data_IF_583239394778
#
_entry.id   IF_583239394778
#
_cell.length_a   1.000
_cell.length_b   1.000
_cell.length_c   1.000
_cell.angle_alpha   90.00
_cell.angle_beta   90.00
_cell.angle_gamma   90.00
#
_symmetry.space_group_name_H-M   'P 1'
#
loop_
_entity.id
_entity.type
_entity.pdbx_description
1 polymer ?
#
# COMPACT_ATOMS: atom_id res chain seq x y z
N UNK A 1 25.23 -7.57 48.43
CA UNK A 1 25.02 -8.39 47.11
C UNK A 1 24.04 -7.20 46.70
N UNK A 2 23.73 -6.44 46.28
CA UNK A 2 22.89 -5.75 45.04
C UNK A 2 23.34 -4.28 44.60
N UNK A 3 23.51 -5.01 43.34
CA UNK A 3 24.17 -4.20 42.62
C UNK A 3 23.71 -3.50 41.30
N UNK A 4 24.15 -2.26 40.84
CA UNK A 4 23.32 -0.48 40.84
C UNK A 4 22.98 -0.98 39.70
N UNK A 5 22.40 0.65 38.80
CA UNK A 5 21.83 0.65 37.78
C UNK A 5 23.12 0.79 36.55
N UNK A 6 22.74 0.48 35.02
CA UNK A 6 23.52 0.70 34.35
C UNK A 6 22.62 1.29 33.01
N UNK A 7 21.85 2.35 32.53
CA UNK A 7 21.54 2.81 31.40
C UNK A 7 22.38 3.10 30.40
N UNK A 8 21.51 3.97 29.10
CA UNK A 8 22.34 4.08 28.04
C UNK A 8 23.10 3.90 27.57
N UNK A 9 23.15 2.88 25.87
CA UNK A 9 23.76 2.38 24.91
C UNK A 9 24.29 4.20 23.92
N UNK A 10 23.54 5.43 23.88
CA UNK A 10 23.53 5.80 23.20
C UNK A 10 24.43 7.21 23.69
N UNK A 11 25.99 6.87 23.45
CA UNK A 11 26.78 8.35 23.23
C UNK A 11 27.99 7.79 22.03
N UNK A 12 28.52 7.92 21.12
CA UNK A 12 29.69 8.77 20.23
C UNK A 12 30.88 7.58 20.70
N UNK A 13 30.99 6.81 19.63
CA UNK A 13 32.83 7.16 19.45
C UNK A 13 33.42 8.33 19.20
N UNK A 14 34.79 8.84 19.67
CA UNK A 14 34.65 10.08 19.07
C UNK A 14 36.49 10.16 19.07
N UNK A 15 37.32 10.13 18.75
CA UNK A 15 38.86 10.09 18.42
C UNK A 15 39.90 11.48 19.18
N UNK A 16 40.42 11.06 20.13
CA UNK A 16 41.30 11.59 20.95
C UNK A 16 42.47 12.54 20.55
N UNK A 17 42.61 13.61 20.22
CA UNK A 17 43.89 14.42 20.49
C UNK A 17 43.79 15.85 19.87
N UNK A 18 44.63 16.93 20.43
CA UNK A 18 44.69 17.53 21.82
C UNK A 18 45.70 18.65 21.42
N UNK A 19 45.33 20.07 21.53
CA UNK A 19 46.43 21.14 21.91
C UNK A 19 45.29 22.48 22.71
N UNK A 20 45.60 23.23 23.79
CA UNK A 20 45.45 24.46 23.95
C UNK A 20 44.08 25.15 23.66
N UNK A 21 43.42 25.45 24.51
CA UNK A 21 43.42 26.74 25.59
C UNK A 21 43.52 27.71 25.76
N UNK A 22 42.45 28.79 25.56
CA UNK A 22 42.64 30.22 26.56
C UNK A 22 41.49 30.44 26.87
N UNK A 23 41.04 31.09 28.47
CA UNK A 23 39.89 31.78 29.00
C UNK A 23 39.40 33.34 28.51
N UNK A 24 37.75 33.71 28.05
CA UNK A 24 37.58 34.61 28.61
C UNK A 24 36.47 34.66 29.78
N UNK A 25 36.64 35.72 30.55
CA UNK A 25 35.37 35.76 31.59
C UNK A 25 33.53 36.76 30.89
N UNK A 26 33.25 35.99 31.33
CA UNK A 26 31.74 36.64 31.89
C UNK A 26 31.46 38.21 31.97
N UNK A 27 30.04 38.51 31.30
CA UNK A 27 29.37 38.94 31.58
C UNK A 27 27.61 39.22 31.05
N UNK A 28 26.53 39.08 32.12
CA UNK A 28 25.53 39.41 31.72
C UNK A 28 24.77 41.20 32.16
N UNK A 29 24.21 41.96 31.71
CA UNK A 29 23.45 42.68 32.24
C UNK A 29 21.38 42.01 32.38
N UNK A 30 21.10 42.47 33.61
CA UNK A 30 19.86 42.45 33.69
C UNK A 30 19.47 43.78 34.53
N UNK A 31 18.26 44.44 33.38
CA UNK A 31 17.63 45.74 34.33
C UNK A 31 16.21 45.42 34.47
N UNK A 32 15.64 46.28 35.06
CA UNK A 32 14.14 46.26 35.66
C UNK A 32 13.60 47.37 35.59
N UNK A 33 12.42 47.17 34.93
CA UNK A 33 11.48 48.45 35.61
C UNK A 33 10.02 48.05 34.53
N UNK A 34 8.90 48.58 35.29
CA UNK A 34 7.85 48.78 36.88
C UNK A 34 6.97 47.67 36.70
N UNK A 35 6.45 48.11 38.17
CA UNK A 35 5.45 47.13 39.45
C UNK A 35 4.31 48.16 39.51
N UNK A 36 3.17 47.32 40.12
CA UNK A 36 1.75 47.73 40.43
C UNK A 36 0.89 47.54 39.74
N UNK A 37 -0.51 47.61 40.05
CA UNK A 37 -0.81 45.92 41.09
C UNK A 37 -1.65 45.31 40.79
N UNK A 38 -2.43 44.37 42.09
CA UNK A 38 -3.13 44.25 42.96
C UNK A 38 -3.42 42.77 43.59
N UNK A 39 -3.95 42.93 45.02
CA UNK A 39 -4.43 41.64 45.69
C UNK A 39 -5.99 41.68 44.99
N UNK A 40 -6.70 40.15 45.47
CA UNK A 40 -6.03 38.91 45.61
C UNK A 40 -7.50 37.75 46.51
N UNK A 41 -6.76 36.30 46.58
CA UNK A 41 -7.47 35.37 46.87
C UNK A 41 -9.53 35.22 47.02
N UNK A 42 -9.54 33.90 46.40
CA UNK A 42 -9.97 32.64 47.33
C UNK A 42 -11.26 32.70 47.90
N UNK A 43 -12.19 31.99 47.74
CA UNK A 43 -12.09 30.33 47.88
C UNK A 43 -13.24 29.53 47.42
N UNK A 44 -13.48 28.33 47.06
CA UNK A 44 -14.51 27.11 46.87
C UNK A 44 -15.42 27.16 47.96
N UNK A 45 -16.96 26.85 47.74
CA UNK A 45 -16.82 25.06 48.11
C UNK A 45 -18.22 24.84 47.18
N UNK A 46 -18.09 23.02 47.61
CA UNK A 46 -19.63 22.59 46.44
C UNK A 46 -20.63 22.17 47.43
N UNK A 47 -21.80 21.99 46.60
CA UNK A 47 -22.78 20.55 46.74
C UNK A 47 -23.80 20.41 45.83
N UNK A 48 -24.54 19.58 46.02
CA UNK A 48 -26.11 18.92 45.40
C UNK A 48 -26.90 18.61 45.84
N UNK A 49 -28.17 18.10 45.39
CA UNK A 49 -29.63 17.95 45.15
C UNK A 49 -30.76 18.35 46.23
N UNK A 50 -32.17 17.89 45.05
CA UNK A 50 -32.63 16.91 44.68
C UNK A 50 -33.85 16.81 43.61
N UNK A 51 -34.22 16.26 42.96
CA UNK A 51 -35.69 15.64 42.09
C UNK A 51 -36.58 16.46 41.59
N UNK A 52 -37.42 15.78 41.05
CA UNK A 52 -37.78 14.33 40.07
C UNK A 52 -39.10 14.71 39.17
N UNK A 53 -38.64 13.72 38.00
CA UNK A 53 -39.86 12.74 37.20
C UNK A 53 -41.18 13.34 36.56
N UNK A 54 -40.26 12.88 34.95
CA UNK A 54 -41.38 12.55 34.29
C UNK A 54 -41.13 12.73 32.60
N UNK A 55 -41.80 11.43 31.56
CA UNK A 55 -41.27 9.61 31.84
C UNK A 55 -42.29 9.43 30.45
N UNK A 56 -41.65 8.89 29.31
CA UNK A 56 -41.82 7.90 28.14
C UNK A 56 -40.94 7.71 27.76
N UNK A 57 -40.32 5.76 27.62
CA UNK A 57 -40.92 4.93 26.49
C UNK A 57 -41.32 5.63 25.29
N UNK A 58 -40.35 4.13 24.07
CA UNK A 58 -40.40 3.07 23.49
C UNK A 58 -38.53 1.85 23.74
N UNK A 59 -38.41 1.23 23.94
CA UNK A 59 -38.59 -0.34 24.05
C UNK A 59 -38.36 -0.61 22.45
N UNK A 60 -38.30 -2.22 22.19
CA UNK A 60 -38.19 -3.66 23.38
C UNK A 60 -36.75 -4.02 23.20
N UNK A 61 -36.87 -5.51 23.27
CA UNK A 61 -35.95 -6.62 23.63
C UNK A 61 -35.44 -7.31 22.59
N UNK A 62 -33.92 -8.00 23.19
CA UNK A 62 -33.19 -9.22 22.11
C UNK A 62 -33.69 -10.23 22.77
N UNK A 63 -33.32 -11.63 21.79
CA UNK A 63 -33.60 -13.27 22.46
C UNK A 63 -34.80 -13.48 22.80
N UNK A 64 -35.17 -14.50 22.13
CA UNK A 64 -34.88 -16.05 22.85
C UNK A 64 -35.56 -17.12 21.75
N UNK A 65 -35.33 -18.44 22.20
CA UNK A 65 -35.72 -19.77 20.95
C UNK A 65 -37.25 -20.53 21.49
N UNK A 66 -37.40 -21.61 20.81
CA UNK A 66 -38.39 -22.35 21.63
C UNK A 66 -38.18 -23.41 20.64
N UNK A 67 -38.49 -24.81 21.36
CA UNK A 67 -38.36 -26.12 20.70
C UNK A 67 -38.79 -26.91 19.97
N UNK A 68 -39.18 -27.63 19.42
CA UNK A 68 -39.46 -29.07 18.39
C UNK A 68 -41.02 -29.27 18.82
N UNK A 69 -42.04 -29.87 18.23
CA UNK A 69 -42.55 -30.91 17.88
C UNK A 69 -43.33 -31.56 16.85
N UNK A 70 -43.34 -32.94 16.64
CA UNK A 70 -43.40 -33.67 15.02
C UNK A 70 -44.78 -34.16 14.70
N UNK A 71 -45.07 -34.22 13.85
CA UNK A 71 -46.34 -35.29 13.17
C UNK A 71 -47.97 -34.58 13.92
N UNK A 72 -48.48 -34.82 12.56
CA UNK A 72 -48.50 -34.98 11.42
C UNK A 72 -49.69 -34.58 10.35
N UNK A 73 -50.86 -34.63 9.08
CA UNK A 73 -50.18 -35.80 8.13
C UNK A 73 -50.42 -35.14 6.57
N UNK A 74 -50.29 -36.00 5.73
CA UNK A 74 -50.32 -35.40 4.22
C UNK A 74 -51.79 -35.12 3.55
N UNK A 75 -51.27 -34.45 2.39
CA UNK A 75 -52.27 -34.92 1.10
C UNK A 75 -51.53 -33.89 -0.05
N UNK A 76 -51.37 -34.28 -1.18
CA UNK A 76 -50.32 -34.01 -2.12
C UNK A 76 -51.24 -32.67 -3.44
N UNK A 77 -50.50 -31.73 -3.04
CA UNK A 77 -50.84 -30.80 -4.55
C UNK A 77 -49.65 -30.67 -5.59
N UNK A 78 -49.30 -30.78 -6.46
CA UNK A 78 -48.38 -30.32 -7.64
C UNK A 78 -47.89 -29.02 -8.04
N UNK A 79 -47.13 -28.50 -7.17
CA UNK A 79 -46.43 -27.40 -7.63
C UNK A 79 -45.31 -26.81 -8.37
N UNK A 80 -45.17 -27.09 -9.16
CA UNK A 80 -43.69 -26.94 -10.15
C UNK A 80 -42.94 -25.70 -9.72
N UNK A 81 -42.61 -24.78 -8.37
CA UNK A 81 -42.31 -23.78 -8.62
C UNK A 81 -40.44 -24.11 -9.42
N UNK A 82 -40.65 -23.23 -10.47
CA UNK A 82 -39.83 -22.85 -10.82
C UNK A 82 -38.13 -22.62 -10.26
N UNK A 83 -37.59 -23.14 -10.26
CA UNK A 83 -35.84 -23.15 -9.74
C UNK A 83 -35.27 -21.64 -10.04
N UNK A 84 -35.92 -20.40 -9.90
CA UNK A 84 -35.22 -19.02 -10.33
C UNK A 84 -33.71 -19.70 -10.12
N UNK A 85 -32.82 -19.53 -11.09
CA UNK A 85 -31.42 -20.06 -11.13
C UNK A 85 -30.90 -18.97 -10.27
N UNK A 86 -30.05 -19.15 -9.12
CA UNK A 86 -29.45 -17.97 -8.44
C UNK A 86 -28.58 -17.57 -9.27
N UNK A 87 -28.91 -16.51 -9.74
CA UNK A 87 -27.71 -15.74 -10.43
C UNK A 87 -25.84 -15.66 -10.07
N UNK A 88 -25.32 -16.74 -10.48
CA UNK A 88 -24.22 -17.34 -9.76
C UNK A 88 -23.35 -16.12 -9.28
N UNK A 89 -22.77 -15.73 -8.02
CA UNK A 89 -22.26 -14.97 -7.71
C UNK A 89 -20.76 -14.47 -8.50
N UNK A 90 -20.33 -13.08 -8.59
CA UNK A 90 -19.20 -13.28 -9.37
C UNK A 90 -17.98 -14.08 -8.83
N UNK A 91 -18.25 -14.53 -7.47
CA UNK A 91 -17.29 -15.23 -6.52
C UNK A 91 -17.47 -16.63 -6.90
N UNK A 92 -18.60 -17.28 -6.91
CA UNK A 92 -18.81 -18.64 -7.55
C UNK A 92 -18.39 -18.78 -8.72
N UNK A 93 -18.46 -17.93 -10.04
CA UNK A 93 -17.52 -18.14 -11.32
C UNK A 93 -16.50 -17.99 -10.80
N UNK A 94 -15.86 -17.21 -10.48
CA UNK A 94 -14.05 -16.67 -10.16
C UNK A 94 -13.73 -18.09 -9.30
N UNK A 95 -14.45 -18.71 -9.06
CA UNK A 95 -13.93 -19.94 -8.11
C UNK A 95 -14.26 -21.21 -8.62
N UNK A 96 -14.60 -21.33 -10.06
CA UNK A 96 -15.14 -22.55 -10.79
C UNK A 96 -14.12 -22.07 -11.89
N UNK A 97 -13.14 -21.60 -12.22
CA UNK A 97 -12.01 -21.47 -13.17
C UNK A 97 -10.98 -21.79 -12.53
N UNK A 98 -10.16 -22.92 -13.12
CA UNK A 98 -8.93 -23.14 -12.80
C UNK A 98 -7.81 -21.73 -12.78
N UNK A 99 -6.88 -21.54 -12.01
CA UNK A 99 -5.88 -20.47 -12.16
C UNK A 99 -4.84 -20.53 -13.43
N UNK A 100 -5.19 -20.07 -14.20
CA UNK A 100 -4.62 -20.04 -15.46
C UNK A 100 -3.02 -18.59 -15.36
N UNK A 101 -2.04 -18.63 -15.02
CA UNK A 101 -1.02 -17.61 -15.37
C UNK A 101 -1.52 -16.61 -16.30
N UNK A 102 -1.24 -15.39 -16.04
CA UNK A 102 -1.77 -14.24 -16.85
C UNK A 102 -0.41 -14.30 -17.89
N UNK A 103 -0.45 -13.94 -18.81
CA UNK A 103 -0.04 -13.29 -19.80
C UNK A 103 -0.01 -12.06 -21.10
N UNK A 104 0.81 -11.53 -21.58
CA UNK A 104 1.07 -9.92 -22.46
C UNK A 104 -0.06 -9.60 -22.64
N UNK A 105 -0.52 -10.69 -23.40
CA UNK A 105 -2.17 -10.76 -24.22
C UNK A 105 -3.29 -9.95 -23.23
N UNK A 106 -3.46 -10.86 -21.89
CA UNK A 106 -4.42 -10.16 -20.72
C UNK A 106 -4.19 -8.73 -20.87
N UNK A 107 -3.16 -8.15 -20.25
CA UNK A 107 -2.80 -7.09 -20.23
C UNK A 107 -3.38 -5.82 -21.37
N UNK A 108 -2.43 -6.31 -22.53
CA UNK A 108 -2.96 -5.63 -23.85
C UNK A 108 -4.21 -5.50 -23.85
N UNK A 109 -4.78 -6.60 -24.30
CA UNK A 109 -6.58 -6.53 -24.23
C UNK A 109 -7.10 -5.49 -22.84
N UNK A 110 -6.53 -5.92 -21.52
CA UNK A 110 -7.01 -4.95 -20.36
C UNK A 110 -6.55 -3.14 -20.85
N UNK A 111 -5.92 -3.14 -21.07
CA UNK A 111 -5.56 -1.85 -21.68
C UNK A 111 -6.33 -0.76 -23.02
N UNK A 112 -6.22 -1.89 -24.23
CA UNK A 112 -7.12 -1.66 -25.06
C UNK A 112 -8.56 -1.22 -25.09
N UNK A 113 -9.17 -2.20 -24.00
CA UNK A 113 -10.37 -2.39 -23.91
C UNK A 113 -10.84 -1.16 -22.89
N UNK A 114 -10.04 -0.29 -21.65
CA UNK A 114 -10.12 0.93 -21.31
C UNK A 114 -10.04 2.11 -21.69
N UNK A 115 -9.54 2.19 -23.22
CA UNK A 115 -8.60 3.31 -23.79
C UNK A 115 -9.46 3.19 -25.21
N UNK A 116 -10.17 2.06 -26.24
CA UNK A 116 -11.02 2.34 -26.23
C UNK A 116 -12.00 3.54 -27.17
N UNK A 117 -12.59 3.88 -25.87
CA UNK A 117 -13.50 4.83 -25.85
C UNK A 117 -13.16 6.18 -25.37
N UNK A 118 -11.78 6.24 -25.14
CA UNK A 118 -11.16 7.49 -24.73
C UNK A 118 -10.15 8.03 -25.61
N UNK A 119 -9.66 7.45 -26.88
CA UNK A 119 -8.78 7.56 -27.33
C UNK A 119 -9.05 7.70 -28.85
N UNK A 120 -8.57 8.31 -29.91
CA UNK A 120 -7.95 8.21 -31.00
C UNK A 120 -7.63 6.45 -31.70
N UNK A 121 -8.07 6.43 -32.66
CA UNK A 121 -7.31 5.13 -33.48
C UNK A 121 -5.91 5.26 -33.36
N UNK A 122 -5.63 6.35 -34.00
CA UNK A 122 -3.71 6.60 -33.74
C UNK A 122 -3.46 6.62 -32.07
N UNK A 123 -3.79 7.18 -31.34
CA UNK A 123 -3.44 6.64 -29.89
C UNK A 123 -3.56 5.62 -29.08
N UNK A 124 -4.25 4.66 -29.92
CA UNK A 124 -4.97 3.16 -29.54
C UNK A 124 -3.94 2.49 -30.53
N UNK A 125 -3.05 2.77 -31.76
CA UNK A 125 -1.67 2.25 -31.60
C UNK A 125 -0.08 3.07 -31.25
N UNK A 126 -0.84 4.21 -30.47
CA UNK A 126 0.00 4.11 -29.10
C UNK A 126 -0.97 2.98 -27.91
N UNK A 127 -0.08 2.86 -26.88
CA UNK A 127 -1.00 2.06 -25.96
C UNK A 127 -0.41 0.53 -26.42
N UNK A 128 -0.18 0.04 -27.90
CA UNK A 128 0.18 -1.28 -28.13
C UNK A 128 1.71 -1.42 -27.79
N UNK A 129 2.42 -2.13 -26.99
CA UNK A 129 3.42 -3.03 -26.04
C UNK A 129 3.65 -3.86 -27.34
N UNK A 130 5.17 -4.18 -27.50
CA UNK A 130 5.74 -5.30 -28.36
C UNK A 130 6.02 -5.80 -27.34
N UNK A 131 6.10 -7.54 -27.59
CA UNK A 131 6.58 -8.55 -26.90
C UNK A 131 7.74 -8.61 -26.14
N UNK A 132 9.06 -7.93 -26.63
CA UNK A 132 9.95 -7.13 -26.54
C UNK A 132 9.51 -6.26 -24.94
N UNK A 133 8.80 -5.81 -24.55
CA UNK A 133 8.61 -4.83 -23.14
C UNK A 133 8.10 -5.94 -21.95
N UNK A 134 7.88 -7.14 -22.59
CA UNK A 134 7.64 -8.19 -21.59
C UNK A 134 8.87 -9.15 -20.82
N UNK A 135 8.56 -9.37 -19.89
CA UNK A 135 9.44 -10.65 -19.07
C UNK A 135 9.20 -11.43 -18.68
N UNK A 136 9.71 -12.69 -18.88
CA UNK A 136 9.05 -13.98 -18.70
C UNK A 136 7.41 -14.38 -17.37
N UNK A 137 7.08 -14.58 -17.75
CA UNK A 137 5.74 -14.34 -16.84
C UNK A 137 5.72 -15.60 -16.50
N UNK A 138 5.59 -15.56 -15.06
CA UNK A 138 5.40 -16.41 -13.87
C UNK A 138 4.09 -17.68 -14.53
N UNK A 139 4.65 -19.05 -15.07
CA UNK A 139 3.75 -19.66 -14.71
C UNK A 139 2.95 -20.24 -13.39
N UNK A 140 3.35 -19.96 -12.13
CA UNK A 140 3.13 -20.11 -10.51
C UNK A 140 3.80 -20.77 -9.80
N UNK A 141 4.32 -21.41 -10.71
CA UNK A 141 5.91 -22.13 -9.74
C UNK A 141 6.59 -21.44 -9.08
N UNK A 142 7.17 -20.33 -9.49
CA UNK A 142 8.25 -19.31 -8.66
C UNK A 142 7.68 -18.58 -7.80
N UNK A 143 8.36 -18.52 -6.48
CA UNK A 143 8.37 -17.50 -5.36
C UNK A 143 8.92 -16.21 -5.94
N UNK A 144 8.19 -15.15 -5.20
CA UNK A 144 8.35 -13.58 -5.59
C UNK A 144 10.15 -13.55 -5.54
N UNK A 145 10.95 -14.41 -4.76
CA UNK A 145 12.33 -14.01 -4.57
C UNK A 145 13.04 -14.93 -5.60
N UNK A 146 12.51 -16.13 -6.52
CA UNK A 146 13.09 -17.10 -7.51
C UNK A 146 12.56 -16.00 -8.69
N UNK A 147 11.60 -15.46 -8.94
CA UNK A 147 10.81 -15.01 -10.26
C UNK A 147 11.95 -13.48 -10.65
N UNK A 148 12.08 -12.76 -9.48
CA UNK A 148 12.89 -11.60 -9.52
C UNK A 148 14.43 -11.97 -9.72
N UNK A 149 14.97 -12.89 -9.65
CA UNK A 149 16.33 -13.57 -9.67
C UNK A 149 16.17 -13.77 -10.98
N UNK A 150 15.39 -14.51 -11.93
CA UNK A 150 15.57 -14.64 -13.44
C UNK A 150 15.27 -13.44 -14.08
N UNK A 151 14.44 -12.51 -13.64
CA UNK A 151 13.93 -11.24 -14.68
C UNK A 151 14.41 -10.08 -14.34
N UNK A 152 15.33 -9.98 -13.31
CA UNK A 152 16.01 -9.02 -12.90
C UNK A 152 18.02 -9.41 -12.75
N UNK A 153 18.22 -10.30 -13.79
CA UNK A 153 19.58 -10.76 -13.70
C UNK A 153 20.46 -9.56 -13.43
N UNK A 154 21.62 -9.95 -12.81
CA UNK A 154 22.98 -9.04 -12.03
C UNK A 154 22.29 -7.53 -11.14
N UNK A 155 21.14 -7.92 -10.77
CA UNK A 155 20.43 -7.23 -9.20
C UNK A 155 21.35 -6.50 -8.70
N UNK A 156 22.20 -7.29 -8.05
CA UNK A 156 23.68 -6.60 -7.15
C UNK A 156 24.44 -5.36 -7.67
N UNK A 157 24.70 -5.50 -9.39
CA UNK A 157 25.24 -4.20 -9.71
C UNK A 157 24.33 -3.12 -10.06
N UNK A 158 22.75 -3.64 -10.74
CA UNK A 158 22.19 -2.99 -10.36
C UNK A 158 21.25 -1.94 -9.72
N UNK A 159 21.40 -2.43 -8.14
CA UNK A 159 21.11 -1.63 -7.09
C UNK A 159 22.11 -0.62 -6.63
N UNK A 160 23.60 -1.25 -7.03
CA UNK A 160 24.77 -0.35 -6.67
C UNK A 160 25.13 0.74 -7.46
N UNK A 161 24.57 0.64 -9.12
CA UNK A 161 24.57 1.78 -9.81
C UNK A 161 23.26 2.94 -9.77
N UNK A 162 22.07 2.78 -8.75
CA UNK A 162 21.21 3.45 -7.97
C UNK A 162 21.85 4.36 -7.18
N UNK A 163 21.60 6.07 -7.63
CA UNK A 163 21.68 7.25 -6.51
C UNK A 163 20.31 8.05 -6.66
N UNK A 164 19.23 7.68 -7.44
CA UNK A 164 18.51 8.67 -7.66
C UNK A 164 17.38 8.95 -6.60
N UNK A 165 17.18 10.10 -5.89
CA UNK A 165 16.12 10.18 -4.66
C UNK A 165 14.95 10.40 -5.65
N UNK A 166 14.02 10.06 -4.89
CA UNK A 166 12.13 10.04 -5.29
C UNK A 166 12.06 9.52 -6.41
N UNK A 167 13.36 8.04 -6.92
CA UNK A 167 12.60 7.02 -8.00
C UNK A 167 13.46 5.77 -7.58
N UNK A 168 12.66 4.52 -8.25
CA UNK A 168 13.00 3.59 -8.11
C UNK A 168 13.34 2.26 -9.09
N UNK A 169 14.16 1.59 -9.03
CA UNK A 169 14.40 0.88 -10.13
C UNK A 169 13.71 -0.17 -10.44
N UNK A 170 12.98 -0.63 -9.32
CA UNK A 170 11.71 -2.05 -9.37
C UNK A 170 10.75 -1.86 -8.81
N UNK A 171 9.65 -1.62 -9.78
CA UNK A 171 8.36 -1.39 -8.94
C UNK A 171 7.32 -2.43 -9.12
N UNK A 172 6.83 -2.82 -7.67
CA UNK A 172 5.68 -3.88 -7.38
C UNK A 172 4.89 -3.43 -7.38
N UNK A 173 3.64 -3.46 -7.84
CA UNK A 173 2.37 -3.83 -8.06
C UNK A 173 1.27 -4.33 -7.73
N UNK A 174 0.53 -3.71 -6.66
CA UNK A 174 -0.14 -5.33 -5.93
C UNK A 174 -1.62 -4.58 -5.91
N UNK A 175 -2.45 -5.27 -5.36
CA UNK A 175 -3.93 -5.12 -5.34
C UNK A 175 -3.72 -4.53 -3.72
N UNK A 176 -3.22 -4.56 -2.40
CA UNK A 176 -3.85 -4.00 -1.24
C UNK A 176 -2.88 -4.03 -0.61
N UNK A 177 -2.89 -3.20 0.51
CA UNK A 177 -1.84 -3.03 1.52
C UNK A 177 -1.65 -4.32 2.41
N UNK A 178 -2.46 -5.23 2.70
CA UNK A 178 -1.92 -6.66 3.28
C UNK A 178 -0.89 -7.66 2.44
N UNK A 179 -1.46 -7.08 1.41
CA UNK A 179 -0.67 -7.79 0.39
C UNK A 179 0.64 -7.11 -0.49
N UNK A 180 0.72 -6.05 -0.14
CA UNK A 180 2.40 -5.09 0.20
C UNK A 180 3.42 -5.67 0.71
N UNK A 181 2.55 -5.76 2.16
CA UNK A 181 3.39 -6.28 3.48
C UNK A 181 3.60 -7.61 3.30
N UNK A 182 2.87 -8.52 2.91
CA UNK A 182 3.49 -10.32 2.59
C UNK A 182 4.44 -9.85 1.42
N UNK A 183 4.62 -9.44 0.25
CA UNK A 183 5.37 -9.36 -0.80
C UNK A 183 6.68 -8.87 -0.45
N UNK A 184 6.93 -7.93 0.48
CA UNK A 184 8.18 -7.22 1.29
C UNK A 184 8.80 -7.95 1.91
N UNK A 185 7.98 -9.06 2.72
CA UNK A 185 8.57 -10.59 3.85
C UNK A 185 9.43 -11.37 2.18
N UNK A 186 8.64 -11.49 1.29
CA UNK A 186 9.28 -12.47 0.10
C UNK A 186 10.04 -11.80 -0.76
N UNK A 187 10.33 -10.72 -0.58
CA UNK A 187 11.64 -10.12 -0.94
C UNK A 187 13.27 -10.11 -0.52
N UNK A 188 13.10 -10.58 1.11
CA UNK A 188 14.37 -10.84 1.85
C UNK A 188 15.18 -11.80 1.28
N UNK A 189 15.07 -12.66 0.31
CA UNK A 189 16.28 -13.57 -0.31
C UNK A 189 16.90 -12.68 -1.65
N UNK A 190 16.14 -12.18 -2.08
CA UNK A 190 16.04 -11.04 -3.29
C UNK A 190 17.20 -9.79 -2.94
N UNK A 191 16.50 -8.93 -2.08
CA UNK A 191 16.81 -7.60 -1.82
C UNK A 191 18.39 -7.43 -1.44
N UNK A 192 19.11 -8.16 -0.89
CA UNK A 192 20.22 -7.58 -0.49
C UNK A 192 20.40 -6.38 0.50
N UNK A 193 21.25 -5.50 -0.12
CA UNK A 193 21.64 -4.46 0.22
C UNK A 193 20.69 -3.02 0.27
N UNK A 194 19.40 -3.48 -0.71
CA UNK A 194 18.61 -2.67 -1.41
C UNK A 194 17.86 -1.77 -0.36
N UNK A 195 17.48 -1.04 -0.76
CA UNK A 195 16.59 -0.64 0.43
C UNK A 195 14.97 -0.54 -0.10
N UNK A 196 14.11 -1.06 0.41
CA UNK A 196 12.83 -1.00 0.25
C UNK A 196 11.57 -0.27 0.60
N UNK A 197 10.89 0.04 -0.23
CA UNK A 197 10.24 1.29 0.61
C UNK A 197 8.11 0.87 -0.15
N UNK A 198 7.10 0.86 1.34
CA UNK A 198 6.18 -0.01 1.28
C UNK A 198 5.38 1.37 0.94
N UNK A 199 4.57 1.16 -0.79
CA UNK A 199 4.11 2.41 -0.97
C UNK A 199 2.80 2.13 -0.89
N UNK A 200 1.79 2.64 -0.12
CA UNK A 200 0.11 2.00 0.22
C UNK A 200 -0.39 3.48 1.12
N UNK A 201 -1.76 3.60 1.37
CA UNK A 201 -2.35 4.49 2.05
C UNK A 201 -2.99 3.53 3.70
N UNK A 202 -2.07 4.09 4.31
CA UNK A 202 -2.92 3.21 5.56
C UNK A 202 -2.68 4.24 6.84
N UNK A 203 -1.09 4.42 7.28
CA UNK A 203 -0.70 4.87 8.21
C UNK A 203 0.23 6.15 8.02
N UNK A 204 0.81 6.59 6.74
CA UNK A 204 1.44 8.00 6.37
C UNK A 204 1.09 8.74 5.39
N UNK A 205 0.88 9.52 5.59
CA UNK A 205 0.09 10.63 4.27
C UNK A 205 1.34 10.81 3.19
N UNK A 206 0.44 11.51 2.19
CA UNK A 206 1.24 11.39 0.78
C UNK A 206 2.54 12.11 0.97
N UNK A 207 2.79 13.52 1.54
CA UNK A 207 3.06 14.36 1.64
C UNK A 207 4.33 13.63 2.76
N UNK A 208 4.34 12.81 3.70
CA UNK A 208 5.09 12.21 4.63
C UNK A 208 5.68 11.20 4.02
N UNK A 209 5.16 10.83 2.79
CA UNK A 209 5.71 9.51 1.89
C UNK A 209 6.92 10.13 0.84
N UNK A 210 6.30 11.66 0.33
CA UNK A 210 7.07 12.16 -1.07
C UNK A 210 8.17 12.80 0.10
N UNK A 211 8.31 12.97 1.36
CA UNK A 211 9.93 13.60 2.07
C UNK A 211 10.50 12.16 2.58
N UNK A 212 9.71 11.11 2.55
CA UNK A 212 10.74 9.50 2.55
C UNK A 212 11.06 9.46 1.64
N UNK A 213 11.02 9.76 0.55
CA UNK A 213 11.36 9.55 -1.10
C UNK A 213 12.34 10.47 -1.34
N UNK A 214 12.59 11.53 -0.93
CA UNK A 214 13.29 12.93 -1.29
C UNK A 214 14.49 12.62 -0.59
N UNK A 215 14.70 12.26 0.60
CA UNK A 215 15.58 12.12 1.83
C UNK A 215 16.62 10.80 1.54
N UNK A 216 16.18 10.20 1.10
CA UNK A 216 17.02 9.01 0.70
C UNK A 216 16.52 7.70 -0.36
N UNK A 217 17.48 7.34 -0.97
CA UNK A 217 17.92 6.20 -2.32
C UNK A 217 16.71 5.20 -1.85
N UNK A 218 15.70 4.83 -2.58
CA UNK A 218 15.15 3.84 -2.80
C UNK A 218 15.04 3.47 -3.86
N UNK A 219 15.35 1.72 -3.79
CA UNK A 219 15.56 0.32 -4.66
C UNK A 219 14.48 0.00 -5.60
N UNK A 220 14.11 -0.24 -4.63
CA UNK A 220 12.34 -1.13 -4.54
C UNK A 220 11.53 -0.26 -3.91
N UNK A 221 10.51 -0.55 -5.24
CA UNK A 221 9.07 -0.07 -4.43
C UNK A 221 7.92 -1.29 -4.41
N UNK A 222 7.05 -0.82 -2.85
CA UNK A 222 5.88 -2.04 -3.33
C UNK A 222 4.86 -1.58 -2.81
N UNK A 223 3.79 -1.47 -3.55
CA UNK A 223 2.47 -0.46 -3.50
C UNK A 223 1.37 -0.75 -4.28
N UNK A 224 -0.02 -0.29 -3.87
CA UNK A 224 -0.84 0.07 -4.46
C UNK A 224 -1.18 1.10 -5.27
N UNK A 225 -1.80 0.54 -6.68
CA UNK A 225 -1.89 2.05 -7.97
C UNK A 225 -2.86 3.01 -7.33
N UNK A 226 -3.45 2.97 -6.48
CA UNK A 226 -3.76 4.62 -5.89
C UNK A 226 -3.11 5.76 -5.68
N UNK A 227 -2.17 4.70 -4.42
CA UNK A 227 -1.00 5.13 -3.79
C UNK A 227 0.24 6.08 -4.67
N UNK A 228 0.70 4.80 -5.88
CA UNK A 228 1.32 5.19 -6.62
C UNK A 228 0.91 6.48 -7.60
N UNK A 229 0.30 6.60 -7.72
CA UNK A 229 -0.57 7.51 -8.77
C UNK A 229 0.10 9.43 -8.26
N UNK A 230 -1.24 9.17 -6.55
CA UNK A 230 -0.95 10.30 -5.98
C UNK A 230 0.92 10.63 -5.90
N UNK A 231 1.71 9.67 -5.57
CA UNK A 231 2.88 9.91 -5.87
C UNK A 231 3.73 10.75 -6.81
N UNK A 232 3.08 9.95 -7.97
CA UNK A 232 3.92 10.33 -8.98
C UNK A 232 2.83 12.00 -9.55
N UNK A 233 1.71 11.68 -9.50
CA UNK A 233 1.13 13.43 -9.59
C UNK A 233 1.50 14.24 -8.40
N UNK A 234 2.13 13.67 -7.54
CA UNK A 234 2.92 15.22 -6.64
C UNK A 234 4.17 14.76 -6.58
N UNK A 235 5.09 14.40 -7.91
CA UNK A 235 6.29 14.50 -8.17
C UNK A 235 7.35 14.04 -6.84
N UNK A 236 6.56 13.26 -6.10
CA UNK A 236 7.35 12.46 -4.85
C UNK A 236 7.75 10.89 -5.64
N UNK A 237 7.23 10.43 -6.17
CA UNK A 237 7.54 9.41 -7.18
C UNK A 237 7.90 9.17 -8.98
N UNK A 238 9.26 9.19 -9.32
CA UNK A 238 9.91 9.60 -10.84
C UNK A 238 10.17 8.02 -11.25
N UNK A 239 9.77 8.24 -12.78
CA UNK A 239 9.88 6.76 -13.04
C UNK A 239 11.20 6.85 -13.83
N UNK A 240 11.73 8.06 -14.30
CA UNK A 240 13.12 8.16 -14.75
C UNK A 240 14.10 6.96 -14.51
N UNK A 241 14.27 6.49 -13.55
CA UNK A 241 15.41 5.29 -12.92
C UNK A 241 14.43 3.70 -13.35
N UNK A 242 12.78 3.66 -13.63
CA UNK A 242 12.60 2.59 -13.66
C UNK A 242 12.65 1.88 -14.80
N UNK A 243 13.47 0.25 -14.64
CA UNK A 243 14.09 -0.47 -14.90
C UNK A 243 12.89 -1.63 -15.26
N UNK A 244 12.26 -1.67 -14.22
CA UNK A 244 11.38 -2.98 -13.86
C UNK A 244 9.47 -2.54 -13.32
N UNK A 245 8.71 -3.52 -13.81
CA UNK A 245 7.40 -3.02 -13.43
C UNK A 245 6.82 -4.59 -13.43
N UNK A 246 6.55 -5.02 -11.90
CA UNK A 246 6.35 -6.39 -11.96
C UNK A 246 4.88 -6.40 -11.20
N UNK A 247 4.04 -6.91 -11.95
CA UNK A 247 2.50 -6.96 -11.16
C UNK A 247 2.16 -8.19 -10.45
N UNK A 248 1.70 -8.06 -9.63
CA UNK A 248 0.99 -8.84 -9.16
C UNK A 248 -0.58 -9.47 -9.26
N UNK A 249 -0.19 -9.81 -10.39
CA UNK A 249 -1.33 -10.58 -11.01
C UNK A 249 -1.96 -11.81 -11.01
N UNK A 250 -1.21 -12.90 -10.71
CA UNK A 250 -1.69 -14.00 -10.33
C UNK A 250 -2.69 -14.53 -9.22
N UNK A 251 -2.00 -13.20 -8.26
CA UNK A 251 -2.53 -12.97 -6.87
C UNK A 251 -4.16 -13.08 -7.17
N UNK A 252 -4.70 -13.97 -6.08
CA UNK A 252 -6.43 -13.64 -6.06
C UNK A 252 -6.64 -13.23 -4.70
N UNK A 253 -7.51 -12.53 -4.15
CA UNK A 253 -8.51 -12.24 -3.05
C UNK A 253 -9.16 -13.13 -2.37
N UNK A 254 -9.41 -12.87 -1.16
CA UNK A 254 -10.39 -13.80 -0.41
C UNK A 254 -11.40 -14.06 -1.05
N UNK A 255 -11.67 -13.23 -1.95
CA UNK A 255 -13.07 -13.65 -3.01
C UNK A 255 -12.75 -13.89 -3.99
N UNK A 256 -11.55 -14.91 -4.48
CA UNK A 256 -10.94 -14.97 -5.62
C UNK A 256 -10.90 -14.18 -6.54
N UNK A 257 -10.81 -12.51 -6.91
CA UNK A 257 -10.46 -11.60 -7.63
C UNK A 257 -8.83 -11.53 -7.84
N UNK A 258 -8.66 -11.12 -8.80
CA UNK A 258 -7.20 -10.31 -9.54
C UNK A 258 -7.06 -8.89 -9.34
N UNK A 259 -5.92 -8.25 -8.97
CA UNK A 259 -6.29 -6.52 -9.05
C UNK A 259 -6.64 -6.14 -9.67
N UNK A 260 -6.87 -6.83 -10.85
CA UNK A 260 -7.85 -6.40 -11.86
C UNK A 260 -9.30 -6.61 -11.84
N UNK A 261 -9.72 -7.29 -11.16
CA UNK A 261 -11.46 -7.79 -11.06
C UNK A 261 -11.95 -6.77 -10.22
N UNK A 262 -11.06 -5.80 -9.52
CA UNK A 262 -11.53 -4.65 -8.26
C UNK A 262 -11.76 -3.48 -9.02
N UNK A 263 -12.76 -3.07 -9.45
CA UNK A 263 -13.11 -2.03 -10.23
C UNK A 263 -12.35 -0.71 -9.61
N UNK A 264 -12.29 -0.25 -8.59
CA UNK A 264 -11.52 0.41 -8.17
C UNK A 264 -10.17 0.47 -8.67
N UNK A 265 -9.56 -0.17 -8.04
CA UNK A 265 -7.65 -0.65 -8.09
C UNK A 265 -7.46 -1.23 -9.51
N UNK A 266 -8.63 -0.97 -10.78
CA UNK A 266 -8.52 -1.77 -12.39
C UNK A 266 -8.20 -0.22 -12.27
N UNK A 267 -9.34 0.92 -12.08
CA UNK A 267 -9.18 2.50 -12.37
C UNK A 267 -8.03 2.82 -11.92
N UNK A 268 -7.45 2.54 -10.96
CA UNK A 268 -5.79 3.43 -10.87
C UNK A 268 -4.95 2.74 -10.73
N UNK A 269 -4.68 1.01 -11.20
CA UNK A 269 -4.56 0.52 -12.47
C UNK A 269 -3.87 1.50 -13.70
N UNK A 270 -4.82 1.26 -14.54
CA UNK A 270 -4.74 1.80 -15.59
C UNK A 270 -4.81 3.22 -15.81
N UNK A 271 -4.75 4.25 -14.78
CA UNK A 271 -4.26 5.33 -14.31
C UNK A 271 -2.79 5.21 -14.23
N UNK A 272 -2.18 4.58 -13.66
CA UNK A 272 -0.57 4.32 -13.27
C UNK A 272 0.38 3.64 -14.77
N UNK A 273 -0.35 2.57 -15.83
CA UNK A 273 0.01 2.67 -16.75
C UNK A 273 0.47 3.60 -17.68
N UNK A 274 -0.87 5.02 -17.78
CA UNK A 274 -0.93 6.09 -18.48
C UNK A 274 0.15 6.90 -17.74
N UNK A 275 0.28 6.96 -16.48
CA UNK A 275 1.40 7.96 -15.87
C UNK A 275 2.82 8.34 -16.65
N UNK A 276 3.27 7.92 -17.71
CA UNK A 276 4.11 7.66 -18.40
C UNK A 276 4.97 6.43 -18.74
N UNK A 277 4.38 5.41 -17.58
CA UNK A 277 4.76 3.57 -17.90
C UNK A 277 4.94 3.09 -19.03
N UNK A 278 3.84 3.40 -20.18
CA UNK A 278 3.90 2.53 -21.18
C UNK A 278 4.74 2.94 -21.97
N UNK A 279 4.91 4.67 -22.05
CA UNK A 279 5.47 5.07 -23.21
C UNK A 279 7.00 4.74 -22.59
N UNK A 280 7.79 4.68 -21.14
CA UNK A 280 8.46 3.75 -20.93
C UNK A 280 9.34 2.62 -21.17
N UNK A 281 7.51 2.11 -21.77
CA UNK A 281 7.63 0.45 -22.05
C UNK A 281 8.30 0.33 -24.03
N UNK A 282 7.71 1.55 -24.23
CA UNK A 282 7.90 1.43 -26.00
C UNK A 282 9.34 2.05 -26.36
N UNK A 283 9.66 3.11 -25.34
CA UNK A 283 11.23 3.47 -25.24
C UNK A 283 12.43 2.15 -25.02
N UNK A 284 12.16 1.34 -24.19
CA UNK A 284 12.33 0.12 -24.45
C UNK A 284 13.50 0.44 -22.86
N UNK A 285 12.87 1.43 -21.97
CA UNK A 285 13.90 1.75 -20.76
C UNK A 285 12.70 0.81 -19.52
N UNK A 286 11.32 0.54 -19.76
CA UNK A 286 10.69 -0.19 -18.47
C UNK A 286 10.55 -1.10 -19.44
N UNK A 287 10.69 -2.22 -18.25
CA UNK A 287 10.01 -3.89 -18.59
C UNK A 287 9.35 -4.75 -17.61
N UNK A 288 7.83 -5.26 -18.34
CA UNK A 288 6.69 -5.50 -17.50
C UNK A 288 7.38 -6.82 -17.09
N UNK A 289 6.94 -7.75 -15.69
CA UNK A 289 6.62 -8.54 -15.58
C UNK A 289 5.72 -9.03 -14.94
N UNK A 290 5.01 -10.06 -15.29
CA UNK A 290 3.74 -10.76 -14.46
C UNK A 290 3.82 -12.36 -13.67
N UNK A 291 3.44 -12.01 -12.35
CA UNK A 291 3.64 -12.25 -10.95
C UNK A 291 2.44 -13.28 -10.59
#
# INVERSE_FOLDING_TARGET
MGDDLGDEWWKHEGNSDASEVEEIEEKQPTEKLNKQTKTGKKRSLTEKPPKAKKKKKTEQKECLVPQEKKQNDGDKSTNTKKRKRKKKTITDVLASSEPKPGCPADLQNLVTQYFSDKRSVIELEELKLQDSCFLASNDLTHSLSSYLKEICPKWAKIQKQHTDKSSVVLLIVCSSALRTIELIKQLTTFKGEAKVLKLFAKHIKVEEQVKLLQKGITHIGVGTPGRLCALIEREGLNIQALRYLVLDWNWRDQKRRRMVDIPEVKLDFLRLLDSGILKGCKESKIKIGLF
#
